data_IF_903926684057
#
_entry.id   IF_903926684057
#
_cell.length_a   1.000
_cell.length_b   1.000
_cell.length_c   1.000
_cell.angle_alpha   90.00
_cell.angle_beta   90.00
_cell.angle_gamma   90.00
#
_symmetry.space_group_name_H-M   'P 1'
#
loop_
_entity.id
_entity.type
_entity.pdbx_description
1 polymer ?
#
# COMPACT_ATOMS: atom_id res chain seq x y z
N UNK A 1 -20.25 24.44 -72.06
CA UNK A 1 -19.51 24.99 -70.73
C UNK A 1 -20.10 24.27 -69.04
N UNK A 2 -19.23 23.11 -68.78
CA UNK A 2 -19.72 22.47 -67.89
C UNK A 2 -19.11 23.15 -66.88
N UNK A 3 -19.70 23.40 -65.80
CA UNK A 3 -19.47 23.70 -64.54
C UNK A 3 -18.83 22.71 -63.67
N UNK A 4 -17.39 22.23 -63.22
CA UNK A 4 -16.94 21.18 -62.21
C UNK A 4 -16.64 21.90 -61.02
N UNK A 5 -17.99 21.32 -60.28
CA UNK A 5 -17.73 21.48 -58.42
C UNK A 5 -17.43 20.57 -57.68
N UNK A 6 -16.22 21.04 -57.27
CA UNK A 6 -15.10 20.69 -56.69
C UNK A 6 -15.69 20.37 -55.24
N UNK A 7 -16.21 19.42 -54.69
CA UNK A 7 -16.11 18.86 -53.51
C UNK A 7 -15.31 18.81 -52.55
N UNK A 8 -14.60 19.91 -52.17
CA UNK A 8 -13.69 19.78 -50.81
C UNK A 8 -13.79 18.93 -49.86
N UNK A 9 -14.19 17.46 -49.18
CA UNK A 9 -13.76 16.91 -48.32
C UNK A 9 -13.14 17.13 -47.20
N UNK A 10 -13.68 17.78 -46.01
CA UNK A 10 -12.62 18.16 -44.54
C UNK A 10 -12.68 17.12 -43.84
N UNK A 11 -12.32 16.02 -43.88
CA UNK A 11 -12.03 15.32 -42.74
C UNK A 11 -11.60 15.89 -41.40
N UNK A 12 -12.48 16.16 -40.60
CA UNK A 12 -12.49 16.51 -38.95
C UNK A 12 -11.79 15.48 -38.64
N UNK A 13 -10.11 15.20 -38.03
CA UNK A 13 -9.75 13.93 -37.02
C UNK A 13 -9.90 14.30 -35.70
N UNK A 14 -11.06 13.72 -35.08
CA UNK A 14 -11.53 13.67 -34.13
C UNK A 14 -10.25 12.99 -33.31
N UNK A 15 -9.41 13.48 -32.58
CA UNK A 15 -8.47 12.93 -31.83
C UNK A 15 -9.04 12.46 -30.43
N UNK A 16 -10.07 11.58 -30.39
CA UNK A 16 -10.49 10.87 -29.35
C UNK A 16 -9.28 10.78 -28.14
N UNK A 17 -9.03 11.77 -26.98
CA UNK A 17 -8.09 11.52 -26.36
C UNK A 17 -9.21 10.27 -25.55
N UNK A 18 -8.26 9.06 -24.75
CA UNK A 18 -8.70 8.30 -24.20
C UNK A 18 -8.38 8.53 -23.03
N UNK A 19 -9.53 9.59 -21.97
CA UNK A 19 -9.15 9.33 -20.75
C UNK A 19 -8.87 8.35 -20.17
N UNK A 20 -7.54 7.62 -19.93
CA UNK A 20 -6.86 6.49 -18.95
C UNK A 20 -7.42 6.49 -17.67
N UNK A 21 -8.71 6.17 -17.13
CA UNK A 21 -9.06 6.12 -16.21
C UNK A 21 -8.14 5.60 -14.99
N UNK A 22 -7.39 6.28 -14.17
CA UNK A 22 -6.60 5.79 -13.74
C UNK A 22 -6.92 4.34 -12.57
N UNK A 23 -6.68 3.25 -12.68
CA UNK A 23 -7.25 1.81 -12.40
C UNK A 23 -7.59 2.17 -11.07
N UNK A 24 -6.79 3.34 -9.99
CA UNK A 24 -7.01 3.43 -8.48
C UNK A 24 -7.12 4.92 -8.34
N UNK A 25 -7.69 5.32 -7.41
CA UNK A 25 -7.72 6.81 -6.61
C UNK A 25 -6.80 7.11 -5.87
N UNK A 26 -6.39 5.72 -5.07
CA UNK A 26 -5.06 5.81 -4.26
C UNK A 26 -3.65 5.94 -4.61
N UNK A 27 -3.67 4.81 -4.92
CA UNK A 27 -2.03 4.12 -5.24
C UNK A 27 -1.62 4.72 -6.83
N UNK A 28 -0.48 4.57 -6.85
CA UNK A 28 -0.55 5.04 -8.58
C UNK A 28 0.24 4.03 -9.15
N UNK A 29 -0.58 3.14 -10.47
CA UNK A 29 -0.08 2.52 -10.88
C UNK A 29 0.99 2.80 -12.70
N UNK A 30 1.86 3.41 -12.20
CA UNK A 30 2.99 4.04 -13.23
C UNK A 30 4.20 3.88 -12.99
N UNK A 31 5.13 3.16 -13.94
CA UNK A 31 6.16 2.30 -14.00
C UNK A 31 6.85 3.91 -13.76
N UNK A 32 8.22 3.38 -12.72
CA UNK A 32 9.16 4.50 -12.21
C UNK A 32 8.66 5.35 -11.63
N UNK A 33 7.73 5.55 -10.73
CA UNK A 33 7.16 5.99 -9.75
C UNK A 33 8.08 5.47 -8.48
N UNK A 34 8.45 6.50 -7.94
CA UNK A 34 9.52 6.07 -6.17
C UNK A 34 9.10 7.00 -5.75
N UNK A 35 8.73 6.25 -4.20
CA UNK A 35 8.58 7.16 -2.88
C UNK A 35 9.55 6.49 -1.82
N UNK A 36 9.68 6.76 -0.67
CA UNK A 36 10.25 6.53 0.57
C UNK A 36 9.33 7.19 1.61
N UNK A 37 9.31 6.03 2.23
CA UNK A 37 8.67 5.67 3.69
C UNK A 37 10.10 5.40 4.88
N UNK A 38 9.88 6.69 5.97
CA UNK A 38 10.50 6.68 7.41
C UNK A 38 9.98 6.41 8.26
N UNK A 39 10.47 4.95 8.71
CA UNK A 39 9.86 5.02 10.26
C UNK A 39 10.65 5.53 11.65
N UNK A 40 9.75 5.78 12.40
CA UNK A 40 9.96 6.33 13.76
C UNK A 40 9.68 5.48 15.17
N UNK A 41 10.24 5.78 15.82
CA UNK A 41 9.57 5.05 17.24
C UNK A 41 9.20 5.76 17.83
N UNK A 42 8.62 5.36 19.09
CA UNK A 42 7.84 5.92 20.54
C UNK A 42 8.55 7.33 20.36
N UNK A 43 9.89 7.36 20.63
CA UNK A 43 10.17 8.63 21.02
C UNK A 43 10.38 9.67 19.50
N UNK A 44 10.35 9.45 18.75
CA UNK A 44 9.64 9.78 17.30
C UNK A 44 11.13 10.12 16.71
N UNK A 45 12.26 9.16 17.14
CA UNK A 45 13.81 9.30 16.40
C UNK A 45 13.41 8.06 15.64
N UNK A 46 14.38 8.48 14.26
CA UNK A 46 14.19 7.40 12.95
C UNK A 46 14.42 6.09 13.68
N UNK A 47 14.11 5.06 13.00
CA UNK A 47 14.59 3.85 13.35
C UNK A 47 15.02 2.71 11.88
N UNK A 48 14.41 3.28 10.69
CA UNK A 48 14.73 2.86 9.87
C UNK A 48 14.12 3.78 8.02
N UNK A 49 14.45 3.55 7.28
CA UNK A 49 13.75 4.08 6.02
C UNK A 49 13.98 2.89 4.95
N UNK A 50 12.33 2.91 4.27
CA UNK A 50 12.21 2.24 3.03
C UNK A 50 12.31 3.05 2.02
N UNK A 51 13.39 2.65 0.96
CA UNK A 51 12.83 3.07 -0.84
C UNK A 51 11.89 2.21 -1.59
N UNK A 52 11.13 2.88 -2.11
CA UNK A 52 9.98 2.05 -3.18
C UNK A 52 9.97 2.46 -3.91
N UNK A 53 10.26 1.42 -5.11
CA UNK A 53 9.72 2.02 -6.77
C UNK A 53 8.80 1.16 -7.66
N UNK A 54 8.16 1.77 -8.15
CA UNK A 54 7.31 0.30 -9.48
C UNK A 54 7.71 0.34 -10.61
N UNK A 55 8.44 -1.16 -10.50
CA UNK A 55 9.06 -1.79 -11.42
C UNK A 55 8.73 -2.15 -12.73
N UNK A 56 7.55 -2.55 -12.52
CA UNK A 56 6.80 -2.49 -13.52
C UNK A 56 5.19 -2.10 -13.48
N UNK A 57 4.19 -2.39 -14.32
CA UNK A 57 2.74 -2.25 -14.24
C UNK A 57 1.79 -3.09 -15.38
N UNK A 58 1.52 -4.08 -15.20
CA UNK A 58 0.46 -4.99 -15.51
C UNK A 58 -0.50 -4.82 -15.96
N UNK A 59 -1.46 -4.66 -17.28
CA UNK A 59 -3.56 -4.90 -17.09
C UNK A 59 -3.22 -6.49 -18.06
N UNK A 60 -4.17 -6.64 -17.40
CA UNK A 60 -5.27 -8.21 -18.04
C UNK A 60 -6.45 -7.86 -18.00
N UNK A 61 -7.23 -7.73 -19.05
CA UNK A 61 -8.93 -7.23 -18.47
C UNK A 61 -9.04 -6.00 -18.21
N UNK A 62 -10.14 -5.95 -16.83
CA UNK A 62 -10.58 -5.03 -16.04
C UNK A 62 -9.15 -5.08 -14.64
N UNK A 63 -8.15 -6.17 -14.90
CA UNK A 63 -7.45 -6.03 -13.55
C UNK A 63 -6.04 -5.14 -14.00
N UNK A 64 -5.28 -4.14 -12.91
CA UNK A 64 -4.06 -3.68 -13.15
C UNK A 64 -2.93 -4.46 -11.63
N UNK A 65 -1.95 -5.07 -12.23
CA UNK A 65 -0.76 -5.05 -11.07
C UNK A 65 0.09 -4.92 -11.43
N UNK A 66 0.41 -3.98 -10.30
CA UNK A 66 2.01 -3.04 -10.00
C UNK A 66 3.01 -3.94 -9.06
N UNK A 67 3.89 -3.73 -9.62
CA UNK A 67 4.88 -4.85 -9.00
C UNK A 67 5.70 -3.30 -8.61
N UNK A 68 6.17 -3.78 -7.27
CA UNK A 68 6.58 -2.85 -5.96
C UNK A 68 8.06 -2.80 -5.50
N UNK A 69 9.50 -3.10 -5.84
CA UNK A 69 10.74 -3.06 -4.92
C UNK A 69 10.91 -2.42 -4.03
N UNK A 70 11.12 -2.99 -2.95
CA UNK A 70 11.31 -2.10 -1.29
C UNK A 70 12.76 -2.44 -0.94
N UNK A 71 13.58 -1.49 -0.77
CA UNK A 71 14.71 -1.54 0.53
C UNK A 71 14.58 -1.03 1.18
N UNK A 72 14.44 -1.65 2.56
CA UNK A 72 15.08 -1.20 4.22
C UNK A 72 16.32 -1.05 4.01
N UNK A 73 16.52 0.49 4.79
CA UNK A 73 17.62 0.63 5.39
C UNK A 73 18.08 0.72 6.79
N UNK A 74 18.87 0.72 7.74
CA UNK A 74 19.07 1.22 9.03
C UNK A 74 19.15 2.74 9.38
N UNK A 75 19.69 3.54 9.96
CA UNK A 75 19.92 4.97 10.80
C UNK A 75 20.85 5.16 9.77
N UNK A 76 22.01 4.21 9.60
CA UNK A 76 23.67 4.35 8.82
C UNK A 76 23.30 4.02 7.17
N UNK A 77 22.04 3.84 6.63
CA UNK A 77 21.92 3.68 5.48
C UNK A 77 22.08 2.37 4.97
N UNK A 78 22.81 1.25 6.10
CA UNK A 78 23.07 0.20 5.59
C UNK A 78 22.15 -0.63 5.36
N UNK A 79 21.96 -1.69 4.17
CA UNK A 79 20.78 -2.51 3.76
C UNK A 79 19.88 -3.17 5.00
N UNK A 80 18.96 -3.42 5.26
CA UNK A 80 18.14 -4.38 6.59
C UNK A 80 17.51 -5.21 5.63
N UNK A 81 16.71 -5.07 4.41
CA UNK A 81 16.21 -6.30 3.65
C UNK A 81 15.96 -5.62 2.65
N UNK A 82 15.73 -6.59 1.24
CA UNK A 82 14.81 -5.96 -0.02
C UNK A 82 13.87 -6.94 0.02
N UNK A 83 12.82 -6.54 -1.15
CA UNK A 83 11.70 -7.47 -1.54
C UNK A 83 10.74 -7.10 -2.43
N UNK A 84 10.00 -7.69 -2.88
CA UNK A 84 8.92 -7.33 -3.92
C UNK A 84 7.55 -7.43 -3.15
N UNK A 85 6.44 -6.82 -3.53
CA UNK A 85 4.97 -7.09 -3.33
C UNK A 85 4.35 -6.25 -4.28
N UNK A 86 3.19 -6.77 -4.30
CA UNK A 86 2.35 -6.44 -5.50
C UNK A 86 0.93 -5.81 -4.90
N UNK A 87 0.59 -4.63 -6.10
CA UNK A 87 -0.61 -3.74 -5.55
C UNK A 87 -1.54 -4.42 -6.75
N UNK A 88 -2.77 -4.74 -6.44
CA UNK A 88 -3.67 -5.05 -7.61
C UNK A 88 -4.97 -4.22 -7.91
N UNK A 89 -4.95 -3.99 -9.00
CA UNK A 89 -6.04 -2.64 -8.96
C UNK A 89 -7.63 -3.34 -9.94
N UNK A 90 -8.90 -3.42 -9.33
CA UNK A 90 -9.98 -3.86 -10.47
C UNK A 90 -11.05 -2.63 -11.31
N UNK A 91 -10.49 -1.08 -10.85
CA UNK A 91 -11.10 -0.36 -11.60
C UNK A 91 -12.05 0.50 -10.29
N UNK A 92 -12.16 -1.00 -9.48
CA UNK A 92 -13.58 -0.13 -8.19
C UNK A 92 -12.81 -0.39 -6.63
N UNK A 93 -11.49 -0.83 -6.95
CA UNK A 93 -10.85 -1.11 -4.97
C UNK A 93 -9.40 -1.26 -5.60
N UNK A 94 -8.50 -0.87 -4.61
CA UNK A 94 -6.96 -1.45 -4.97
C UNK A 94 -7.20 -2.76 -3.40
N UNK A 95 -6.26 -3.74 -3.94
CA UNK A 95 -6.25 -5.10 -3.00
C UNK A 95 -4.56 -5.41 -3.01
N UNK A 96 -4.28 -5.05 -1.63
CA UNK A 96 -2.85 -5.07 -1.33
C UNK A 96 -2.51 -6.68 -0.88
N UNK A 97 -1.83 -7.33 -1.25
CA UNK A 97 -1.59 -8.67 -0.85
C UNK A 97 -0.70 -8.25 1.08
N UNK A 98 -1.69 -8.68 2.09
CA UNK A 98 -0.52 -8.52 3.51
C UNK A 98 0.64 -9.57 3.69
N UNK A 99 0.83 -10.48 2.42
CA UNK A 99 1.90 -11.17 2.98
C UNK A 99 3.16 -10.39 2.52
N UNK A 100 2.81 -10.08 1.68
CA UNK A 100 3.93 -9.11 0.70
C UNK A 100 4.41 -7.79 1.47
N UNK A 101 2.87 -7.50 2.72
CA UNK A 101 3.70 -6.04 3.71
C UNK A 101 4.51 -6.60 4.75
N UNK A 102 4.91 -8.16 4.89
CA UNK A 102 5.88 -8.82 5.88
C UNK A 102 7.02 -8.36 5.22
N UNK A 103 8.22 -8.31 5.98
CA UNK A 103 9.88 -8.15 5.75
C UNK A 103 9.98 -9.44 5.45
N UNK A 104 11.12 -9.43 4.09
CA UNK A 104 11.82 -10.47 3.69
C UNK A 104 12.54 -11.41 4.84
N UNK A 105 13.00 -10.36 5.47
CA UNK A 105 13.94 -11.15 6.83
C UNK A 105 12.69 -12.30 7.69
N UNK A 106 11.78 -11.57 7.82
CA UNK A 106 10.66 -12.58 8.51
C UNK A 106 11.00 -13.99 7.79
N UNK A 107 10.68 -13.87 6.32
CA UNK A 107 10.78 -15.28 5.64
C UNK A 107 11.90 -15.81 5.79
N UNK A 108 13.09 -15.20 5.64
CA UNK A 108 14.53 -16.18 5.30
C UNK A 108 14.83 -16.82 7.17
N UNK A 109 14.15 -16.14 8.03
CA UNK A 109 14.27 -17.11 9.00
C UNK A 109 13.54 -18.25 9.50
N UNK A 110 12.44 -18.69 8.32
CA UNK A 110 12.39 -20.16 8.22
C UNK A 110 12.38 -20.65 6.59
N UNK A 111 13.53 -19.80 6.53
CA UNK A 111 14.33 -20.34 4.96
C UNK A 111 14.36 -21.99 5.36
N UNK A 112 13.91 -22.66 4.56
CA UNK A 112 14.14 -24.71 4.57
C UNK A 112 12.74 -24.92 5.47
N UNK A 113 12.51 -24.32 5.98
CA UNK A 113 10.95 -24.77 6.73
C UNK A 113 9.57 -24.73 5.68
N UNK A 114 8.65 -25.61 6.19
CA UNK A 114 7.62 -25.65 5.70
C UNK A 114 6.71 -25.15 6.22
N UNK A 115 6.51 -23.97 5.18
CA UNK A 115 5.41 -22.69 5.60
C UNK A 115 4.69 -22.84 4.83
N UNK A 116 3.27 -22.35 5.16
CA UNK A 116 1.80 -22.44 4.84
C UNK A 116 1.01 -20.85 5.06
N UNK A 117 1.09 -20.34 4.15
CA UNK A 117 0.67 -19.21 4.46
C UNK A 117 -1.01 -18.49 3.23
N UNK A 118 -2.00 -18.35 4.16
CA UNK A 118 -3.65 -18.16 4.11
C UNK A 118 -3.79 -16.53 4.48
N UNK A 119 -4.69 -16.29 4.21
CA UNK A 119 -5.66 -15.03 4.77
C UNK A 119 -6.35 -14.33 3.54
N UNK A 120 -6.61 -12.98 3.50
CA UNK A 120 -6.95 -12.22 2.93
C UNK A 120 -6.44 -10.69 2.97
N UNK A 121 -6.60 -9.67 1.51
CA UNK A 121 -5.84 -8.92 1.35
C UNK A 121 -6.33 -7.82 2.27
N UNK A 122 -5.42 -6.65 2.17
CA UNK A 122 -5.82 -5.47 2.54
C UNK A 122 -6.63 -4.52 1.26
N UNK A 123 -8.11 -4.31 1.34
CA UNK A 123 -8.91 -3.62 0.30
C UNK A 123 -9.18 -2.35 0.61
N UNK A 124 -8.75 -1.94 -0.57
CA UNK A 124 -9.19 -0.07 -0.13
C UNK A 124 -9.85 0.37 -1.56
N UNK A 125 -11.55 0.52 -1.22
CA UNK A 125 -12.71 1.09 -2.08
C UNK A 125 -12.00 2.41 -2.72
N UNK A 126 -11.18 2.74 -4.55
CA UNK A 126 -11.60 4.05 -5.13
C UNK A 126 -12.36 5.07 -4.58
N UNK A 127 -13.82 4.66 -3.86
CA UNK A 127 -14.83 5.75 -3.30
C UNK A 127 -15.35 5.51 -1.33
N UNK A 128 -14.03 6.27 -0.87
CA UNK A 128 -14.11 6.24 0.46
C UNK A 128 -15.23 7.47 0.62
N UNK A 129 -16.08 7.05 1.77
CA UNK A 129 -16.57 8.30 2.59
C UNK A 129 -16.41 8.15 4.25
N UNK A 130 -16.59 9.36 5.09
CA UNK A 130 -16.67 9.44 6.37
C UNK A 130 -17.36 7.88 7.04
N UNK A 131 -17.71 7.72 7.69
CA UNK A 131 -18.07 6.93 8.47
C UNK A 131 -17.89 4.90 7.70
N UNK A 132 -17.31 5.01 6.97
CA UNK A 132 -17.55 4.17 6.33
C UNK A 132 -17.14 3.07 6.98
N UNK A 133 -17.16 1.52 6.82
CA UNK A 133 -16.41 0.37 7.15
C UNK A 133 -16.06 -0.27 5.93
N UNK A 134 -14.77 -0.27 6.32
CA UNK A 134 -14.13 -1.33 5.35
C UNK A 134 -13.44 -2.70 5.83
N UNK A 135 -13.67 -4.05 4.60
CA UNK A 135 -13.65 -5.17 4.83
C UNK A 135 -12.24 -5.27 5.53
N UNK A 136 -12.34 -6.60 6.74
CA UNK A 136 -11.16 -6.74 6.93
C UNK A 136 -10.08 -7.46 6.60
N UNK A 137 -8.79 -7.37 7.06
CA UNK A 137 -7.74 -8.45 7.06
C UNK A 137 -7.08 -9.19 7.27
N UNK A 138 -6.60 -10.37 7.22
CA UNK A 138 -6.00 -11.06 7.78
C UNK A 138 -4.73 -12.15 6.91
N UNK A 139 -3.92 -12.90 8.03
CA UNK A 139 -3.07 -13.59 7.49
C UNK A 139 -2.41 -14.09 8.55
N UNK A 140 -2.30 -15.49 8.25
CA UNK A 140 -2.26 -16.59 9.37
C UNK A 140 -1.12 -17.51 8.40
N UNK A 141 0.31 -17.28 8.96
CA UNK A 141 1.36 -18.42 8.54
C UNK A 141 1.57 -19.63 9.89
N UNK A 142 2.02 -20.39 8.54
CA UNK A 142 2.20 -21.92 9.89
C UNK A 142 3.46 -22.47 9.44
N UNK A 143 3.83 -22.86 10.30
CA UNK A 143 5.39 -22.97 10.04
C UNK A 143 5.88 -24.66 10.98
N UNK A 144 6.47 -24.97 10.13
CA UNK A 144 6.88 -26.49 10.67
C UNK A 144 8.50 -26.47 10.97
N UNK A 145 8.72 -26.26 12.21
CA UNK A 145 10.28 -25.85 12.57
C UNK A 145 10.84 -27.52 13.40
N UNK A 146 10.73 -28.57 12.01
CA UNK A 146 11.04 -29.76 12.25
C UNK A 146 10.22 -30.90 13.58
N UNK A 147 9.00 -30.45 13.00
CA UNK A 147 7.74 -31.46 13.64
C UNK A 147 7.29 -30.55 15.05
N UNK A 148 7.84 -29.77 15.34
CA UNK A 148 7.45 -28.62 16.43
C UNK A 148 6.38 -27.27 15.32
N UNK A 149 5.39 -27.35 15.74
CA UNK A 149 4.42 -26.29 14.58
C UNK A 149 4.25 -24.92 15.35
N UNK A 150 4.68 -23.73 14.72
CA UNK A 150 4.42 -22.58 14.80
C UNK A 150 3.49 -21.85 13.75
N UNK A 151 2.51 -20.81 14.61
CA UNK A 151 1.71 -19.88 13.83
C UNK A 151 2.15 -18.38 14.10
N UNK A 152 1.89 -17.78 13.01
CA UNK A 152 1.70 -16.37 13.65
C UNK A 152 0.41 -15.48 13.07
N UNK A 153 -0.18 -15.66 13.37
CA UNK A 153 -1.80 -14.04 12.83
C UNK A 153 -1.59 -12.96 12.83
N UNK A 154 -1.80 -12.47 11.99
CA UNK A 154 -2.28 -10.84 11.73
C UNK A 154 -3.47 -10.60 11.80
N UNK A 155 -4.20 -9.74 12.46
CA UNK A 155 -5.50 -9.63 12.10
C UNK A 155 -5.09 -7.74 11.83
N UNK A 156 -6.09 -7.28 11.25
CA UNK A 156 -6.49 -5.63 11.01
C UNK A 156 -8.15 -6.13 10.75
N UNK A 157 -8.61 -5.42 12.22
CA UNK A 157 -10.38 -5.89 12.30
C UNK A 157 -10.38 -4.34 12.25
N UNK A 158 -12.10 -3.84 12.28
CA UNK A 158 -12.48 -2.57 12.97
C UNK A 158 -12.07 -1.49 12.03
N UNK A 159 -11.98 -1.83 10.76
CA UNK A 159 -11.42 -0.79 9.95
C UNK A 159 -12.53 0.62 9.21
N UNK A 160 -12.62 1.47 9.59
CA UNK A 160 -13.07 2.74 9.13
C UNK A 160 -12.53 3.63 9.09
N UNK A 161 -13.24 4.52 7.95
CA UNK A 161 -12.88 5.62 8.02
C UNK A 161 -13.37 6.75 8.43
N UNK A 162 -12.31 7.59 9.04
CA UNK A 162 -12.28 8.51 9.98
C UNK A 162 -13.26 9.68 9.78
N UNK A 163 -12.79 10.48 8.37
CA UNK A 163 -12.66 11.33 7.74
C UNK A 163 -11.91 12.03 6.62
N UNK A 164 -12.01 12.98 6.77
CA UNK A 164 -10.00 13.68 6.37
C UNK A 164 -9.37 14.70 6.87
N UNK A 165 -8.47 15.14 6.75
CA UNK A 165 -6.92 15.50 7.65
C UNK A 165 -6.48 15.80 6.45
N UNK A 166 -5.57 17.13 6.42
CA UNK A 166 -4.29 17.68 5.76
C UNK A 166 -2.90 17.25 6.55
N UNK A 167 -2.20 16.74 5.95
CA UNK A 167 -1.03 16.22 6.32
C UNK A 167 0.15 16.70 6.00
N UNK A 168 1.06 17.30 7.09
CA UNK A 168 2.21 17.84 6.39
C UNK A 168 3.34 17.00 6.60
N UNK A 169 4.41 16.83 5.30
CA UNK A 169 5.52 15.77 5.85
C UNK A 169 6.44 15.88 5.07
N UNK A 170 7.92 15.52 4.74
CA UNK A 170 9.19 16.10 3.86
C UNK A 170 8.57 16.28 2.53
N UNK A 171 7.74 15.04 2.15
CA UNK A 171 7.59 15.43 0.86
C UNK A 171 5.97 15.65 0.29
N UNK A 172 5.75 16.64 1.24
CA UNK A 172 4.90 17.42 0.83
C UNK A 172 3.75 17.78 1.85
N UNK A 173 2.40 18.27 1.40
CA UNK A 173 0.81 19.06 2.16
C UNK A 173 0.29 17.62 1.51
N UNK A 174 -0.40 16.89 1.87
CA UNK A 174 -2.00 16.08 1.69
C UNK A 174 -3.00 16.35 2.46
N UNK A 175 -4.06 15.93 1.74
CA UNK A 175 -5.71 16.07 1.88
C UNK A 175 -5.50 14.91 2.02
N UNK A 176 -5.54 13.64 3.21
CA UNK A 176 -5.67 12.48 3.26
C UNK A 176 -7.49 12.00 3.78
N UNK A 177 -7.57 10.95 3.48
CA UNK A 177 -8.55 9.76 4.36
C UNK A 177 -7.77 9.25 5.38
N UNK A 178 -8.67 9.26 6.75
CA UNK A 178 -7.87 9.18 8.15
C UNK A 178 -8.70 7.35 7.86
N UNK A 179 -7.81 6.28 7.98
CA UNK A 179 -8.79 4.91 8.63
C UNK A 179 -7.94 4.30 9.77
N UNK A 180 -8.66 4.45 10.48
CA UNK A 180 -8.78 3.65 11.57
C UNK A 180 -8.66 1.91 11.75
N UNK A 181 -8.02 1.16 12.80
CA UNK A 181 -7.94 -0.32 12.96
C UNK A 181 -7.92 -0.71 13.52
N UNK A 182 -8.18 -1.96 14.42
CA UNK A 182 -7.77 -3.09 15.55
C UNK A 182 -6.45 -3.60 14.79
N UNK A 183 -5.20 -3.76 15.44
CA UNK A 183 -4.27 -4.21 14.79
C UNK A 183 -4.01 -5.69 16.07
N UNK A 184 -3.93 -6.58 15.58
CA UNK A 184 -3.56 -8.27 16.49
C UNK A 184 -2.58 -9.30 15.90
N UNK A 185 -1.71 -8.84 16.73
CA UNK A 185 -0.54 -9.90 15.96
C UNK A 185 -0.34 -10.65 17.10
N UNK A 186 -0.36 -12.33 16.54
CA UNK A 186 -0.45 -12.98 17.59
C UNK A 186 0.89 -14.41 16.95
N UNK A 187 2.32 -14.53 17.55
CA UNK A 187 2.90 -14.89 17.69
C UNK A 187 3.76 -15.62 18.88
N UNK A 188 3.45 -16.31 19.55
CA UNK A 188 3.90 -16.79 21.17
C UNK A 188 2.29 -15.90 21.62
N UNK A 189 3.17 -14.75 21.77
CA UNK A 189 2.17 -13.90 22.86
C UNK A 189 1.79 -12.76 21.16
N UNK A 190 -0.01 -12.53 21.87
CA UNK A 190 -0.84 -12.07 21.77
C UNK A 190 -0.62 -10.22 21.92
N UNK A 191 -0.25 -9.43 20.96
CA UNK A 191 -0.25 -8.08 20.61
C UNK A 191 -1.43 -7.27 20.32
N UNK A 192 -1.79 -6.72 21.16
CA UNK A 192 -3.19 -5.91 20.44
C UNK A 192 -3.02 -4.26 20.97
N UNK A 193 -3.22 -3.55 19.43
CA UNK A 193 -3.34 -2.52 19.66
C UNK A 193 -3.91 -1.87 18.43
N UNK A 194 -4.38 -0.48 18.16
CA UNK A 194 -4.85 0.60 16.90
C UNK A 194 -3.80 1.06 16.20
N UNK A 195 -4.56 1.09 15.48
CA UNK A 195 -3.30 2.34 14.23
C UNK A 195 -4.45 2.95 13.56
N UNK A 196 -4.14 4.03 12.83
CA UNK A 196 -4.14 5.10 12.02
C UNK A 196 -3.43 5.25 10.60
N UNK A 197 -4.39 5.30 9.78
CA UNK A 197 -3.29 5.26 7.87
C UNK A 197 -3.88 6.24 7.61
N UNK A 198 -3.23 7.78 6.68
CA UNK A 198 -3.66 8.54 6.24
C UNK A 198 -2.98 8.43 4.68
N UNK A 199 -3.99 8.38 4.24
CA UNK A 199 -4.05 7.62 2.58
C UNK A 199 -4.50 9.04 1.73
N UNK A 200 -3.54 9.49 1.10
CA UNK A 200 -3.98 10.57 -0.31
C UNK A 200 -4.42 10.09 -1.44
N UNK A 201 -5.27 10.87 -2.11
CA UNK A 201 -5.45 10.38 -3.82
C UNK A 201 -3.86 10.28 -4.56
N UNK A 202 -3.73 9.52 -5.54
CA UNK A 202 -2.67 9.19 -6.30
C UNK A 202 -0.97 8.87 -5.63
N UNK A 203 -1.23 8.89 -4.52
CA UNK A 203 0.14 8.74 -3.61
C UNK A 203 -0.05 7.77 -2.93
N UNK A 204 -0.92 7.02 -1.94
CA UNK A 204 -0.76 5.88 -1.32
C UNK A 204 -1.05 6.29 0.41
N UNK A 205 0.16 5.51 1.12
CA UNK A 205 -0.57 5.93 2.69
C UNK A 205 1.04 6.85 3.03
N UNK A 206 0.41 8.13 3.93
CA UNK A 206 1.03 9.51 3.79
C UNK A 206 1.93 9.33 4.55
N UNK A 207 1.29 8.88 6.24
CA UNK A 207 1.18 9.01 7.75
C UNK A 207 0.75 7.69 7.69
N UNK A 208 1.31 6.64 8.83
CA UNK A 208 0.99 5.64 9.85
C UNK A 208 0.94 6.05 10.94
N UNK A 209 0.15 5.75 11.93
CA UNK A 209 0.83 5.85 13.91
C UNK A 209 -0.06 4.28 14.25
N UNK A 210 0.83 3.84 14.89
CA UNK A 210 0.73 2.87 15.81
C UNK A 210 0.50 2.82 17.15
N UNK A 211 -0.72 2.47 18.32
CA UNK A 211 -0.71 2.97 19.20
C UNK A 211 -1.18 1.35 20.30
N UNK A 212 -0.35 1.57 21.31
CA UNK A 212 -0.90 0.34 22.00
C UNK A 212 -2.29 0.30 22.88
N UNK A 213 -2.68 -0.54 23.72
CA UNK A 213 -3.95 -0.71 24.10
C UNK A 213 -4.05 0.65 25.21
N UNK A 214 -3.44 1.50 25.65
CA UNK A 214 -3.29 2.22 26.39
C UNK A 214 -3.55 3.85 25.58
N UNK A 215 -3.64 3.79 24.27
CA UNK A 215 -3.65 4.83 23.05
C UNK A 215 -2.49 5.99 22.60
N UNK A 216 -1.03 4.83 24.22
CA UNK A 216 0.07 5.83 23.37
C UNK A 216 0.80 5.15 21.92
N UNK A 217 1.25 6.19 21.27
CA UNK A 217 2.15 5.76 19.81
C UNK A 217 3.04 5.22 20.38
N UNK A 218 3.32 3.92 19.72
CA UNK A 218 4.59 2.88 19.47
C UNK A 218 5.10 3.07 18.43
N UNK A 219 5.14 3.42 17.42
CA UNK A 219 5.73 3.91 16.13
C UNK A 219 4.64 4.34 15.41
N UNK A 220 5.85 5.15 14.40
CA UNK A 220 5.07 5.91 13.19
C UNK A 220 5.60 5.79 12.36
N UNK A 221 5.02 5.90 10.49
CA UNK A 221 5.69 6.06 9.74
C UNK A 221 5.41 7.78 8.20
N UNK A 222 6.58 8.17 8.06
CA UNK A 222 6.11 8.85 7.27
C UNK A 222 6.46 9.13 5.36
N UNK A 223 5.52 9.66 4.59
CA UNK A 223 6.14 9.72 3.56
C UNK A 223 6.89 10.63 3.48
N UNK A 224 8.67 10.46 2.86
CA UNK A 224 9.68 11.07 3.01
C UNK A 224 9.94 12.01 1.81
N UNK A 225 9.69 11.20 0.88
CA UNK A 225 9.80 11.80 -0.57
C UNK A 225 8.60 10.77 -1.68
N UNK A 226 8.52 11.52 -2.52
CA UNK A 226 7.55 11.16 -3.72
C UNK A 226 8.39 11.49 -4.56
N UNK A 227 8.04 10.78 -5.95
CA UNK A 227 8.89 11.26 -7.30
C UNK A 227 7.84 11.05 -8.65
N UNK A 228 7.35 11.18 -8.85
CA UNK A 228 6.50 10.98 -10.22
C UNK A 228 6.71 11.86 -11.66
#
# INVERSE_FOLDING_TARGET
MKKQILILLVFASISFTVLSQDCSAFYPFEEGISFQITNYDRKGKVSASTDHLISSVTTSGNNTTATINSKMKDINGELITEGEYLINCNGNEVSIDLKSLLSPDLFDQFNGMKTDITGTNVVIPNNLSEGQTLPDASMKMDIDMGGIPMSMTVLMTDRKVLGKESVTTPAGTFVCYVISYTSNIKMGMNRTGTAKQWLAKGVGIVKQEDYNKKGKVTSSTLLTAFNN
#
